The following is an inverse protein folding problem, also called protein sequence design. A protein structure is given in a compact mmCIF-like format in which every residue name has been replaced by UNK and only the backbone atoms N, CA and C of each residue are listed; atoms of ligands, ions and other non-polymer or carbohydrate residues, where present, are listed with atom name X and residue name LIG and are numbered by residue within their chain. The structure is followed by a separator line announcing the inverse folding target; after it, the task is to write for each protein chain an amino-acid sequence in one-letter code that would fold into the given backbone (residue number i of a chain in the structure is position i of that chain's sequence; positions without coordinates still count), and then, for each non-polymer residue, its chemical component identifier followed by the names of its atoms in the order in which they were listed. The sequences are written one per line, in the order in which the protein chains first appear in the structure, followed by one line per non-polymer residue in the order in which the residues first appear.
data_IF_541245453408
#
_entry.id   IF_541245453408
#
_cell.length_a   1.000
_cell.length_b   1.000
_cell.length_c   1.000
_cell.angle_alpha   90.00
_cell.angle_beta   90.00
_cell.angle_gamma   90.00
#
_symmetry.space_group_name_H-M   'P 1'
#
loop_
_entity.id
_entity.type
_entity.pdbx_description
1 polymer ?
#
# COMPACT_ATOMS: atom_id res chain seq x y z
N UNK A 1 0.43 2.52 -17.31
CA UNK A 1 0.76 3.17 -16.15
C UNK A 1 2.21 2.23 -15.63
N UNK A 2 2.90 3.11 -14.60
CA UNK A 2 4.30 2.36 -14.36
C UNK A 2 4.09 2.47 -12.47
N UNK A 3 3.09 3.61 -12.24
CA UNK A 3 2.55 3.70 -11.18
C UNK A 3 0.79 3.50 -10.55
N UNK A 4 0.80 3.02 -9.82
CA UNK A 4 -0.64 2.53 -8.89
C UNK A 4 -0.40 3.39 -7.32
N UNK A 5 -1.35 4.52 -7.02
CA UNK A 5 -1.50 4.51 -5.78
C UNK A 5 -3.13 4.79 -5.50
N UNK A 6 -3.46 4.60 -4.43
CA UNK A 6 -4.78 4.44 -3.79
C UNK A 6 -5.05 4.48 -1.87
N UNK A 7 -6.23 5.43 -2.07
CA UNK A 7 -6.20 5.13 -0.50
C UNK A 7 -7.49 4.46 -0.25
N UNK A 8 -7.82 3.54 0.07
CA UNK A 8 -9.19 2.32 0.14
C UNK A 8 -9.73 2.37 0.81
N UNK A 9 -11.26 2.37 1.37
CA UNK A 9 -12.07 2.62 2.17
C UNK A 9 -12.48 1.35 2.93
N UNK A 10 -11.85 0.42 3.81
CA UNK A 10 -12.44 -1.17 4.38
C UNK A 10 -13.42 -1.51 3.75
N UNK A 11 -15.07 -0.38 4.18
CA UNK A 11 -15.81 -1.08 3.85
C UNK A 11 -16.58 -1.84 2.33
N UNK A 12 -15.47 -0.46 1.52
CA UNK A 12 -16.28 -0.30 0.04
C UNK A 12 -15.19 -1.73 -0.91
N UNK A 13 -13.57 -1.79 -0.05
CA UNK A 13 -12.68 -2.58 -0.64
C UNK A 13 -11.52 -3.29 0.10
N UNK A 14 -11.26 -4.06 -0.16
CA UNK A 14 -10.25 -5.11 0.30
C UNK A 14 -8.67 -4.64 -0.70
N UNK A 15 -7.82 -4.42 -0.04
CA UNK A 15 -6.51 -4.50 -0.62
C UNK A 15 -6.25 -5.92 -1.09
N UNK A 16 -5.83 -6.03 -2.40
CA UNK A 16 -5.57 -6.98 -3.16
C UNK A 16 -4.26 -7.67 -3.34
N UNK A 17 -3.36 -8.96 -2.48
CA UNK A 17 -1.91 -8.60 -3.06
C UNK A 17 -1.90 -9.46 -4.72
N UNK A 18 -3.21 -10.12 -4.62
CA UNK A 18 -3.04 -10.59 -6.48
C UNK A 18 -3.08 -9.48 -7.37
N UNK A 19 -3.84 -7.96 -7.11
CA UNK A 19 -4.16 -6.77 -7.62
C UNK A 19 -2.56 -6.50 -7.94
N UNK A 20 -1.86 -6.33 -6.74
CA UNK A 20 -0.76 -5.48 -7.14
C UNK A 20 0.23 -6.58 -7.65
N UNK A 21 0.50 -7.55 -7.12
CA UNK A 21 1.10 -8.47 -7.72
C UNK A 21 1.46 -8.57 -9.51
N UNK A 22 0.10 -8.76 -10.16
CA UNK A 22 -0.07 -8.76 -11.06
C UNK A 22 0.05 -7.21 -11.77
N UNK A 23 0.22 -6.08 -11.01
CA UNK A 23 0.44 -4.75 -11.76
C UNK A 23 2.23 -4.45 -11.62
N UNK A 24 2.68 -5.11 -10.70
CA UNK A 24 4.09 -5.10 -10.50
C UNK A 24 5.02 -6.11 -11.93
N UNK A 25 4.69 -7.08 -12.18
CA UNK A 25 5.00 -8.39 -12.95
C UNK A 25 5.11 -7.56 -14.46
N UNK A 26 6.18 -7.99 -14.88
CA UNK A 26 6.72 -7.56 -16.21
C UNK A 26 7.94 -8.47 -16.51
N UNK A 27 8.10 -8.81 -18.03
CA UNK A 27 9.36 -9.40 -18.16
C UNK A 27 10.59 -9.00 -18.31
N UNK A 28 10.15 -7.37 -18.02
CA UNK A 28 11.38 -6.94 -18.17
C UNK A 28 12.11 -6.68 -16.85
N UNK A 29 11.64 -7.19 -15.85
CA UNK A 29 12.15 -7.05 -14.33
C UNK A 29 12.86 -8.01 -13.66
N UNK A 30 13.97 -7.85 -13.55
CA UNK A 30 14.39 -9.39 -12.82
C UNK A 30 14.22 -9.71 -11.58
N UNK A 31 13.22 -8.44 -11.03
CA UNK A 31 13.13 -8.78 -9.10
C UNK A 31 11.94 -8.16 -8.58
N UNK A 32 11.24 -8.30 -7.72
CA UNK A 32 10.32 -7.69 -7.25
C UNK A 32 10.08 -7.81 -5.73
N UNK A 33 9.78 -6.49 -5.01
CA UNK A 33 9.70 -6.69 -3.57
C UNK A 33 8.31 -6.29 -3.09
N UNK A 34 7.52 -6.91 -2.35
CA UNK A 34 6.55 -6.77 -1.87
C UNK A 34 6.30 -6.60 -0.22
N UNK A 35 5.94 -5.63 0.25
CA UNK A 35 5.81 -5.05 1.58
C UNK A 35 4.30 -4.98 1.95
N UNK A 36 3.98 -5.88 3.21
CA UNK A 36 2.49 -6.32 3.20
C UNK A 36 1.91 -5.79 4.95
N UNK A 37 1.25 -4.82 5.30
CA UNK A 37 1.50 -4.30 6.09
C UNK A 37 0.02 -4.85 7.12
N UNK A 38 -0.38 -5.52 8.46
CA UNK A 38 -1.67 -6.21 9.44
C UNK A 38 -1.38 -5.38 10.12
N UNK A 39 -2.59 -5.60 10.48
CA UNK A 39 -3.51 -5.21 12.15
C UNK A 39 -3.00 -6.28 13.37
N UNK A 40 -1.70 -5.97 13.86
CA UNK A 40 -1.32 -6.70 14.84
C UNK A 40 -1.85 -7.48 15.88
N UNK A 41 -2.59 -8.41 16.44
CA UNK A 41 -2.74 -8.65 17.57
C UNK A 41 -2.95 -8.21 18.82
N UNK A 42 -1.57 -7.65 19.05
CA UNK A 42 -0.24 -7.31 19.59
C UNK A 42 -0.26 -6.37 19.84
N UNK A 43 -0.28 -5.47 20.72
CA UNK A 43 0.72 -4.30 20.59
C UNK A 43 1.04 -3.56 22.52
N UNK A 44 1.82 -3.30 22.45
CA UNK A 44 3.03 -3.30 23.92
C UNK A 44 2.28 -4.44 24.76
N UNK A 45 1.85 -5.61 24.69
CA UNK A 45 1.94 -6.20 25.34
C UNK A 45 -0.18 -6.76 25.55
N UNK A 46 -0.61 -5.76 24.83
CA UNK A 46 -1.81 -5.79 24.81
C UNK A 46 -2.86 -6.88 23.81
N UNK A 47 -3.50 -7.09 23.92
CA UNK A 47 -4.23 -8.05 22.69
C UNK A 47 -5.36 -6.98 21.89
N UNK A 48 -4.83 -7.03 20.75
CA UNK A 48 -5.76 -5.65 20.13
C UNK A 48 -6.50 -6.41 19.29
N UNK A 49 -7.99 -6.07 18.51
CA UNK A 49 -8.85 -6.88 18.23
C UNK A 49 -9.17 -5.66 16.39
N UNK A 50 -8.79 -4.58 16.72
CA UNK A 50 -9.08 -3.93 15.47
C UNK A 50 -8.43 -2.53 15.63
N UNK A 51 -8.11 -1.87 14.66
CA UNK A 51 -7.54 -0.12 14.56
C UNK A 51 -8.20 0.48 13.43
N UNK A 52 -8.34 1.53 13.55
CA UNK A 52 -9.06 2.98 12.94
C UNK A 52 -8.15 3.55 12.47
N UNK A 53 -7.88 3.22 11.06
CA UNK A 53 -7.09 4.57 10.13
C UNK A 53 -8.11 5.26 9.66
N UNK A 54 -7.18 6.47 9.95
CA UNK A 54 -8.15 7.97 10.05
C UNK A 54 -6.64 8.25 8.76
N UNK A 55 -7.37 9.29 7.86
CA UNK A 55 -6.29 9.70 7.05
C UNK A 55 -6.99 11.04 6.12
N UNK A 56 -6.39 12.30 6.27
CA UNK A 56 -6.60 13.26 4.79
C UNK A 56 -6.20 12.19 3.27
N UNK A 57 -7.33 12.53 2.93
CA UNK A 57 -7.49 11.86 1.52
C UNK A 57 -5.68 12.71 0.97
N UNK A 58 -6.29 13.80 0.02
CA UNK A 58 -5.05 14.39 -0.42
C UNK A 58 -3.86 14.36 -0.38
N UNK A 59 -3.78 14.57 1.46
CA UNK A 59 -2.48 14.88 1.82
C UNK A 59 -1.85 13.31 1.16
N UNK A 60 -2.60 12.61 1.78
CA UNK A 60 -2.05 10.90 1.87
C UNK A 60 -1.59 10.56 0.49
N UNK A 61 -2.18 10.86 -0.90
CA UNK A 61 -2.52 10.16 -2.38
C UNK A 61 -0.87 11.32 -2.68
N UNK A 62 -0.86 12.38 -2.33
CA UNK A 62 -0.02 13.63 -2.72
C UNK A 62 1.38 12.95 -1.99
N UNK A 63 1.51 12.35 -0.88
CA UNK A 63 2.73 11.63 0.20
C UNK A 63 3.02 11.11 -0.87
N UNK A 64 2.37 9.75 -1.15
CA UNK A 64 2.34 8.22 -2.18
C UNK A 64 2.74 9.16 -3.46
N UNK A 65 2.29 9.92 -4.34
CA UNK A 65 3.07 10.37 -5.32
C UNK A 65 4.64 11.03 -5.36
N UNK A 66 4.44 11.31 -4.36
CA UNK A 66 6.03 11.98 -4.29
C UNK A 66 6.67 10.77 -3.86
N UNK A 67 6.57 9.75 -2.82
CA UNK A 67 7.49 8.68 -2.72
C UNK A 67 7.79 8.18 -3.75
N UNK A 68 6.57 7.53 -5.03
CA UNK A 68 7.04 7.28 -5.56
C UNK A 68 8.11 7.78 -7.07
N UNK A 69 7.98 9.20 -6.94
CA UNK A 69 8.39 9.88 -8.08
C UNK A 69 9.79 9.81 -7.22
N UNK A 70 10.20 9.90 -6.46
CA UNK A 70 11.55 9.71 -5.59
C UNK A 70 12.23 8.49 -5.42
N UNK A 71 11.40 7.71 -5.65
CA UNK A 71 12.43 6.36 -5.91
C UNK A 71 12.06 5.83 -7.24
N UNK A 72 11.72 6.15 -8.03
CA UNK A 72 11.66 6.37 -9.57
C UNK A 72 13.31 6.93 -10.08
N UNK A 73 13.10 8.15 -9.49
CA UNK A 73 14.91 8.99 -9.80
C UNK A 73 15.52 8.08 -8.85
N UNK A 74 15.96 7.55 -7.87
CA UNK A 74 16.50 7.50 -7.50
C UNK A 74 17.55 5.47 -7.40
N UNK A 75 16.34 4.92 -8.06
CA UNK A 75 16.64 3.60 -8.11
C UNK A 75 16.06 3.13 -9.50
N UNK A 76 15.43 3.74 -10.20
CA UNK A 76 15.28 3.16 -11.35
C UNK A 76 13.68 3.57 -12.00
N UNK A 77 14.08 4.73 -13.18
CA UNK A 77 12.73 5.58 -13.66
C UNK A 77 11.68 4.40 -14.20
N UNK A 78 11.90 3.23 -14.37
CA UNK A 78 10.84 2.70 -15.45
C UNK A 78 10.59 1.63 -14.32
N UNK A 79 10.68 1.75 -13.09
CA UNK A 79 10.49 0.83 -11.91
C UNK A 79 8.64 1.20 -11.72
N UNK A 80 7.77 -0.23 -12.01
CA UNK A 80 6.04 -0.22 -11.04
C UNK A 80 6.42 -0.49 -10.15
N UNK A 81 5.40 0.39 -9.70
CA UNK A 81 5.29 0.84 -8.18
C UNK A 81 3.55 0.80 -8.19
N UNK A 82 2.90 -0.11 -6.78
CA UNK A 82 2.38 -0.40 -6.53
C UNK A 82 1.80 -0.07 -5.12
N UNK A 83 1.24 0.75 -5.05
CA UNK A 83 0.98 1.53 -3.26
C UNK A 83 -0.38 1.80 -3.21
N UNK A 84 -1.09 0.67 -1.69
CA UNK A 84 -2.19 1.07 -1.48
C UNK A 84 -2.23 1.06 0.02
N UNK A 85 -3.49 2.20 0.57
CA UNK A 85 -3.42 1.90 2.05
C UNK A 85 -4.81 2.21 2.27
N UNK A 86 -5.23 1.37 3.71
CA UNK A 86 -6.61 1.17 3.97
C UNK A 86 -7.12 2.28 4.57
N UNK A 87 -8.08 2.57 4.89
CA UNK A 87 -8.96 3.93 5.95
C UNK A 87 -10.40 3.19 6.23
N UNK A 88 -10.04 3.57 7.44
CA UNK A 88 -11.80 2.73 8.02
C UNK A 88 -11.33 1.59 9.17
N UNK A 89 -11.83 1.30 9.79
CA UNK A 89 -12.15 0.25 10.57
C UNK A 89 -11.69 -0.88 10.30
N UNK A 90 -10.48 -1.55 10.69
CA UNK A 90 -9.49 -2.36 10.00
C UNK A 90 -9.66 -4.00 11.59
N UNK A 91 -10.19 -4.91 11.41
CA UNK A 91 -9.79 -5.64 12.36
C UNK A 91 -9.12 -6.82 11.95
N UNK A 92 -8.70 -7.61 12.98
CA UNK A 92 -7.46 -8.44 12.97
C UNK A 92 -7.79 -9.30 12.26
N UNK A 93 -6.71 -9.87 11.06
CA UNK A 93 -7.10 -10.98 10.51
C UNK A 93 -6.71 -12.46 11.30
#
# INVERSE_FOLDING_TARGET
MSIHTALVKIEEQKISIEKAKDFISSGDYGAESIFIGRVRNKNSGKKVTAVTYDAHDQAVLKSFQSICNDAKKKFDNNAKIFLEHAKGYAAVC
#
